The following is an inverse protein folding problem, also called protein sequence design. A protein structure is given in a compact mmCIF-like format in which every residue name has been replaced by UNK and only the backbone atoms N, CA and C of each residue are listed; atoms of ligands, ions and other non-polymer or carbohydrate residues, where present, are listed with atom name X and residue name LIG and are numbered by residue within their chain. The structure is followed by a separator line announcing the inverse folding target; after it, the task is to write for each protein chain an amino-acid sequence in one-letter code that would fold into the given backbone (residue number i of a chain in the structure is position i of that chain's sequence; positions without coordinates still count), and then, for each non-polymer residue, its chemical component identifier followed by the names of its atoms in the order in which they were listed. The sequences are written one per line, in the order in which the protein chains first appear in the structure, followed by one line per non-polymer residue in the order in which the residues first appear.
data_IF_655310232235
#
_entry.id   IF_655310232235
#
_cell.length_a   1.000
_cell.length_b   1.000
_cell.length_c   1.000
_cell.angle_alpha   90.00
_cell.angle_beta   90.00
_cell.angle_gamma   90.00
#
_symmetry.space_group_name_H-M   'P 1'
#
loop_
_entity.id
_entity.type
_entity.pdbx_description
1 polymer ?
#
# COMPACT_ATOMS: atom_id res chain seq x y z
N UNK A 1 15.09 12.82 4.95
CA UNK A 1 13.53 11.91 5.15
C UNK A 1 12.75 13.24 5.50
N UNK A 2 11.47 13.68 4.90
CA UNK A 2 9.88 14.65 5.39
C UNK A 2 9.20 12.79 5.77
N UNK A 3 8.85 13.30 7.38
CA UNK A 3 8.40 12.27 8.22
C UNK A 3 6.67 13.23 8.40
N UNK A 4 5.89 12.22 7.94
CA UNK A 4 4.45 13.33 8.10
C UNK A 4 3.49 12.24 9.34
N UNK A 5 2.88 12.57 10.41
CA UNK A 5 1.85 11.83 10.92
C UNK A 5 0.64 12.43 10.99
N UNK A 6 -0.17 11.40 10.35
CA UNK A 6 -1.46 11.63 9.83
C UNK A 6 -2.52 10.99 11.05
N UNK A 7 -3.77 11.70 11.27
CA UNK A 7 -5.18 10.63 11.93
C UNK A 7 -6.17 11.03 10.66
N UNK A 8 -6.85 10.24 10.25
CA UNK A 8 -7.64 10.41 8.67
C UNK A 8 -8.89 9.77 9.94
N UNK A 9 -9.87 10.75 9.78
CA UNK A 9 -11.62 10.92 10.25
C UNK A 9 -12.38 10.41 9.28
N UNK A 10 -13.54 9.41 9.39
CA UNK A 10 -14.62 9.24 9.12
C UNK A 10 -15.57 9.61 10.11
N UNK A 11 -16.50 10.74 9.61
CA UNK A 11 -17.56 11.77 10.71
C UNK A 11 -16.44 11.93 11.46
N UNK A 12 -16.53 11.73 12.73
CA UNK A 12 -15.82 12.16 13.94
C UNK A 12 -15.17 11.65 14.32
N UNK A 13 -14.60 10.00 13.91
CA UNK A 13 -14.22 9.16 14.74
C UNK A 13 -12.69 9.01 13.76
N UNK A 14 -11.45 8.77 14.83
CA UNK A 14 -10.48 8.34 14.08
C UNK A 14 -10.11 7.14 13.48
N UNK A 15 -10.09 6.92 12.07
CA UNK A 15 -10.05 5.73 11.83
C UNK A 15 -8.59 4.87 10.96
N UNK A 16 -8.23 6.08 10.56
CA UNK A 16 -6.82 5.51 10.21
C UNK A 16 -5.79 6.38 10.99
N UNK A 17 -4.44 5.96 11.48
CA UNK A 17 -3.15 6.66 12.25
C UNK A 17 -2.27 6.18 10.83
N UNK A 18 -1.54 6.74 10.46
CA UNK A 18 0.13 6.75 9.73
C UNK A 18 1.20 7.55 10.06
N UNK A 19 2.34 6.85 9.56
CA UNK A 19 3.35 7.50 9.43
C UNK A 19 3.86 7.58 8.05
N UNK A 20 3.84 8.73 7.39
CA UNK A 20 4.87 8.91 6.05
C UNK A 20 5.99 9.09 6.15
N UNK A 21 7.33 8.65 4.93
CA UNK A 21 7.90 8.85 5.03
C UNK A 21 8.64 9.20 3.59
N UNK A 22 8.50 9.93 3.27
CA UNK A 22 8.94 11.16 2.00
C UNK A 22 10.56 11.20 1.59
N UNK A 23 11.28 11.11 0.53
CA UNK A 23 12.96 11.59 0.30
C UNK A 23 13.00 13.19 0.25
N UNK A 24 13.56 13.87 0.97
CA UNK A 24 13.53 15.15 1.48
C UNK A 24 13.59 16.04 -0.40
N UNK A 25 14.55 15.13 -1.06
CA UNK A 25 14.90 15.48 -2.41
C UNK A 25 13.62 15.61 -2.87
N UNK A 26 12.35 14.50 -3.01
CA UNK A 26 11.15 14.72 -3.74
C UNK A 26 10.06 15.96 -3.28
N UNK A 27 10.44 16.37 -2.28
CA UNK A 27 9.56 17.06 -1.59
C UNK A 27 10.25 19.03 -1.82
N UNK A 28 9.81 19.83 -2.91
CA UNK A 28 10.35 21.12 -3.21
C UNK A 28 10.05 22.17 -1.78
N UNK A 29 11.29 22.60 -1.37
CA UNK A 29 11.70 23.66 -0.18
C UNK A 29 10.14 24.58 0.12
N UNK A 30 9.31 24.86 -0.96
CA UNK A 30 8.31 25.67 -0.88
C UNK A 30 7.20 24.44 -0.16
N UNK A 31 7.32 23.12 -0.45
CA UNK A 31 6.38 22.14 0.14
C UNK A 31 5.89 21.93 1.63
N UNK A 32 7.26 22.15 2.09
CA UNK A 32 8.05 22.01 3.41
C UNK A 32 7.01 22.00 4.73
N UNK A 33 6.89 22.92 4.72
CA UNK A 33 5.66 23.62 5.57
C UNK A 33 4.23 23.14 5.18
N UNK A 34 4.02 23.06 4.01
CA UNK A 34 2.28 22.23 4.08
C UNK A 34 2.66 21.05 2.74
N UNK A 35 2.46 20.02 3.09
CA UNK A 35 2.67 19.04 1.98
C UNK A 35 0.68 18.71 1.49
N UNK A 36 0.18 19.19 2.11
CA UNK A 36 -1.44 19.20 1.37
C UNK A 36 -2.25 17.96 2.31
N UNK A 37 -3.28 17.95 1.62
CA UNK A 37 -3.97 16.48 1.86
C UNK A 37 -3.68 15.42 1.54
N UNK A 38 -2.93 15.09 0.77
CA UNK A 38 -2.75 14.15 -0.37
C UNK A 38 -1.17 14.29 -0.71
N UNK A 39 -0.27 13.34 -0.23
CA UNK A 39 1.34 12.90 -0.91
C UNK A 39 1.19 12.26 -2.38
N UNK A 40 0.09 11.82 -2.34
CA UNK A 40 0.01 11.34 -3.87
C UNK A 40 0.10 12.20 -5.03
N UNK A 41 -1.16 13.17 -4.56
CA UNK A 41 -1.12 14.28 -4.96
C UNK A 41 0.21 15.26 -5.17
N UNK A 42 0.45 15.74 -3.72
CA UNK A 42 1.93 16.28 -3.65
C UNK A 42 3.23 15.81 -5.20
N UNK A 43 3.21 14.70 -4.85
CA UNK A 43 4.29 13.80 -5.85
C UNK A 43 3.97 13.87 -6.85
N UNK A 44 2.58 13.77 -7.54
CA UNK A 44 2.38 13.88 -9.03
C UNK A 44 2.84 15.31 -9.15
N UNK A 45 2.51 16.36 -8.59
CA UNK A 45 2.80 17.54 -9.04
C UNK A 45 3.61 17.75 -9.34
N UNK A 46 4.45 16.90 -8.83
CA UNK A 46 6.26 17.05 -9.07
C UNK A 46 7.06 15.58 -9.59
N UNK A 47 6.01 15.60 -10.28
CA UNK A 47 6.97 14.11 -11.85
C UNK A 47 7.69 12.92 -10.67
N UNK A 48 6.68 12.95 -9.22
CA UNK A 48 7.12 11.75 -8.95
C UNK A 48 6.21 10.89 -8.32
N UNK A 49 5.11 10.50 -8.84
CA UNK A 49 3.62 10.32 -8.97
C UNK A 49 4.22 8.45 -8.98
N UNK A 50 3.36 8.00 -8.12
CA UNK A 50 3.46 6.26 -7.89
C UNK A 50 2.55 5.89 -8.78
N UNK A 51 3.39 4.42 -9.49
CA UNK A 51 2.64 3.76 -10.07
C UNK A 51 2.71 2.28 -9.84
N UNK A 52 2.90 1.86 -8.70
CA UNK A 52 2.80 0.71 -7.93
C UNK A 52 3.25 0.70 -6.27
N UNK A 53 3.04 -0.07 -6.00
CA UNK A 53 3.06 -0.16 -4.27
C UNK A 53 3.10 -1.60 -3.83
N UNK A 54 4.31 -1.87 -2.91
CA UNK A 54 4.02 -3.40 -2.05
C UNK A 54 3.77 -3.12 -1.08
N UNK A 55 2.94 -3.90 -0.33
CA UNK A 55 2.32 -3.26 0.95
C UNK A 55 1.89 -4.87 1.20
N UNK A 56 2.31 -5.12 3.28
CA UNK A 56 2.62 -5.78 3.68
C UNK A 56 1.51 -5.58 4.65
N UNK A 57 0.86 -7.02 4.64
CA UNK A 57 -0.75 -6.51 5.71
C UNK A 57 -0.35 -7.67 6.90
N UNK A 58 -0.61 -6.71 8.38
CA UNK A 58 -0.41 -7.47 9.09
C UNK A 58 -2.06 -7.20 10.28
N UNK A 59 -2.24 -8.64 10.87
CA UNK A 59 -3.17 -8.00 12.48
C UNK A 59 -2.30 -7.39 13.01
N UNK A 60 -2.65 -6.73 13.88
CA UNK A 60 -1.47 -6.23 15.31
C UNK A 60 -2.72 -5.90 16.26
N UNK A 61 -2.39 -5.96 17.50
CA UNK A 61 -2.61 -5.33 18.31
C UNK A 61 -2.54 -3.41 18.70
N UNK A 62 -3.67 -2.79 19.34
CA UNK A 62 -2.95 -1.10 19.64
C UNK A 62 -2.10 -1.15 20.47
N UNK A 63 -1.30 -0.57 20.13
CA UNK A 63 0.06 -0.39 21.14
C UNK A 63 -0.79 0.71 22.15
N UNK A 64 -0.09 1.34 22.78
CA UNK A 64 -0.43 2.86 23.68
C UNK A 64 -0.08 3.98 23.04
N UNK A 65 0.28 3.74 21.52
CA UNK A 65 0.87 5.82 20.81
C UNK A 65 -0.35 5.32 19.66
N UNK A 66 -0.72 3.88 18.98
CA UNK A 66 -2.17 3.72 18.32
C UNK A 66 -2.85 3.82 18.85
N UNK A 67 -3.12 3.31 19.81
CA UNK A 67 -4.26 3.56 20.86
C UNK A 67 -4.91 5.18 21.31
N UNK A 68 -3.70 5.80 21.84
CA UNK A 68 -4.17 7.18 21.82
C UNK A 68 -4.33 7.90 20.20
N UNK A 69 -3.73 7.88 19.35
CA UNK A 69 -4.09 8.01 18.46
C UNK A 69 -5.84 7.83 17.69
N UNK A 70 -6.11 6.54 17.80
CA UNK A 70 -6.59 5.96 16.67
C UNK A 70 -8.38 5.95 18.34
N UNK A 71 -7.96 6.85 19.34
CA UNK A 71 -8.88 6.51 20.48
C UNK A 71 -9.81 5.58 21.07
N UNK A 72 -8.75 4.33 21.13
CA UNK A 72 -9.66 3.38 20.66
C UNK A 72 -8.29 2.65 22.00
N UNK A 73 -9.47 1.38 22.61
CA UNK A 73 -8.14 0.87 24.20
C UNK A 73 -7.32 0.55 23.36
N UNK A 74 -6.48 0.10 24.60
CA UNK A 74 -4.81 -1.03 23.85
C UNK A 74 -5.28 -2.57 23.70
N UNK A 75 -4.49 -3.13 23.19
CA UNK A 75 -4.70 -4.26 22.64
C UNK A 75 -5.61 -4.81 22.24
N UNK A 76 -6.63 -3.49 21.60
CA UNK A 76 -7.68 -4.14 20.39
C UNK A 76 -7.07 -4.20 18.89
N UNK A 77 -7.25 -5.46 17.88
CA UNK A 77 -6.86 -5.54 16.58
C UNK A 77 -7.27 -4.47 15.81
N UNK A 78 -6.23 -4.33 15.05
CA UNK A 78 -5.83 -2.97 14.25
C UNK A 78 -5.58 -3.81 12.83
N UNK A 79 -5.93 -3.52 11.93
CA UNK A 79 -5.18 -3.67 10.68
C UNK A 79 -4.26 -3.17 10.01
N UNK A 80 -2.58 -3.36 9.80
CA UNK A 80 -1.87 -2.91 9.49
C UNK A 80 -0.99 -2.93 7.99
N UNK A 81 -0.74 -1.70 7.99
CA UNK A 81 0.11 -1.73 6.57
C UNK A 81 1.27 -1.04 6.89
N UNK A 82 2.78 -1.87 6.04
CA UNK A 82 3.74 -1.78 6.05
C UNK A 82 3.72 -1.59 4.58
N UNK A 83 3.85 -0.43 3.92
CA UNK A 83 3.81 -0.09 2.44
C UNK A 83 5.34 0.47 1.92
N UNK A 84 5.40 0.13 0.72
CA UNK A 84 6.72 1.13 -0.09
C UNK A 84 5.79 1.32 -1.44
N UNK A 85 6.06 2.41 -1.85
CA UNK A 85 5.40 3.31 -3.19
C UNK A 85 6.49 4.00 -4.25
N UNK A 86 6.27 3.01 -5.41
CA UNK A 86 7.65 3.32 -6.75
C UNK A 86 6.74 4.12 -7.79
N UNK A 87 7.62 4.76 -7.88
CA UNK A 87 7.29 5.74 -9.55
C UNK A 87 7.32 5.11 -10.81
N UNK A 88 7.57 6.01 -11.94
CA UNK A 88 7.26 4.84 -13.24
C UNK A 88 8.68 4.36 -13.73
N UNK A 89 9.83 4.72 -13.12
CA UNK A 89 11.51 4.29 -13.18
C UNK A 89 11.95 3.21 -12.23
N UNK A 90 10.78 2.84 -11.11
CA UNK A 90 10.73 1.67 -9.68
C UNK A 90 11.81 2.52 -8.71
N UNK A 91 11.64 4.15 -8.95
CA UNK A 91 12.50 4.88 -7.77
C UNK A 91 10.99 4.65 -6.49
N UNK A 92 11.97 4.40 -5.40
CA UNK A 92 10.82 4.22 -3.83
C UNK A 92 10.76 6.38 -3.67
N UNK A 93 9.43 6.25 -3.50
CA UNK A 93 8.90 7.86 -3.27
C UNK A 93 8.34 8.10 -2.28
N UNK A 94 7.62 6.47 -1.75
CA UNK A 94 6.93 6.68 -0.40
C UNK A 94 7.20 5.54 0.31
N UNK A 95 7.36 5.67 2.07
CA UNK A 95 7.24 4.75 2.29
C UNK A 95 6.09 4.70 3.78
N UNK A 96 5.33 3.95 3.97
CA UNK A 96 3.82 4.24 4.60
C UNK A 96 3.63 3.32 5.70
N UNK A 97 3.52 3.61 7.03
CA UNK A 97 3.14 2.78 8.25
C UNK A 97 1.98 3.05 8.66
N UNK A 98 0.87 1.98 8.49
CA UNK A 98 -0.68 2.58 8.65
C UNK A 98 -1.26 1.44 9.32
N UNK A 99 -2.37 2.46 10.86
CA UNK A 99 -2.75 1.22 11.25
C UNK A 99 -4.10 1.96 11.19
N UNK A 100 -5.09 0.75 10.95
CA UNK A 100 -6.89 0.90 10.60
C UNK A 100 -7.45 -0.01 11.70
N UNK A 101 -8.31 1.16 11.67
CA UNK A 101 -9.73 0.49 12.81
C UNK A 101 -9.63 -0.50 12.18
N UNK A 102 -10.63 -1.45 13.15
CA UNK A 102 -11.12 -2.68 12.66
C UNK A 102 -12.74 -2.97 12.12
N UNK A 103 -13.53 -2.09 12.29
CA UNK A 103 -15.15 -1.52 12.40
C UNK A 103 -15.16 -0.98 10.87
N UNK A 104 -14.60 -0.27 10.36
CA UNK A 104 -14.92 0.52 9.75
C UNK A 104 -14.50 0.59 8.15
N UNK A 105 -13.63 -0.58 8.07
CA UNK A 105 -12.98 -1.34 6.86
C UNK A 105 -13.48 -2.50 6.10
N UNK A 106 -13.54 -2.41 5.11
CA UNK A 106 -13.72 -3.96 4.14
C UNK A 106 -12.86 -3.54 3.28
N UNK A 107 -12.10 -4.83 3.21
CA UNK A 107 -11.27 -5.07 2.09
C UNK A 107 -11.32 -6.00 1.20
N UNK A 108 -11.57 -6.00 0.06
CA UNK A 108 -11.53 -6.95 -1.38
C UNK A 108 -10.37 -7.22 -1.51
N UNK A 109 -9.68 -8.58 -2.13
CA UNK A 109 -8.70 -9.00 -2.30
C UNK A 109 -9.28 -9.51 -4.25
N UNK A 110 -8.72 -8.24 -5.61
CA UNK A 110 -9.40 -9.40 -6.42
C UNK A 110 -7.90 -9.94 -6.97
N UNK A 111 -7.78 -11.50 -7.05
CA UNK A 111 -6.43 -12.21 -7.74
C UNK A 111 -7.04 -12.17 -8.93
N UNK A 112 -6.41 -12.09 -10.31
CA UNK A 112 -6.19 -13.00 -11.73
C UNK A 112 -5.50 -14.32 -11.60
N UNK A 113 -6.15 -15.40 -11.86
CA UNK A 113 -4.79 -16.18 -12.30
C UNK A 113 -4.54 -16.35 -13.70
N UNK A 114 -2.96 -17.00 -13.89
CA UNK A 114 -2.90 -16.57 -15.39
C UNK A 114 -3.79 -18.31 -15.72
N UNK A 115 -4.56 -19.05 -16.96
CA UNK A 115 -4.34 -20.34 -17.22
C UNK A 115 -3.23 -20.69 -17.07
N UNK A 116 -3.23 -22.34 -16.90
CA UNK A 116 -1.52 -22.76 -17.22
C UNK A 116 -1.99 -22.46 -18.80
N UNK A 117 -0.57 -22.84 -19.24
CA UNK A 117 0.29 -22.70 -20.99
C UNK A 117 -0.46 -23.91 -21.35
N UNK A 118 -1.37 -24.31 -22.02
CA UNK A 118 -1.96 -25.23 -22.50
C UNK A 118 -0.87 -26.45 -23.42
N UNK A 119 -0.76 -27.22 -22.72
CA UNK A 119 0.56 -28.25 -23.50
C UNK A 119 0.02 -28.78 -24.60
N UNK A 120 -0.07 -28.11 -25.41
CA UNK A 120 -0.09 -29.07 -26.92
C UNK A 120 0.60 -30.28 -26.79
N UNK A 121 -0.43 -31.04 -26.74
CA UNK A 121 0.10 -32.37 -26.81
C UNK A 121 0.59 -33.03 -28.23
N UNK A 122 1.84 -33.63 -28.57
CA UNK A 122 2.23 -33.83 -29.86
C UNK A 122 0.94 -35.00 -29.85
N UNK A 123 0.44 -35.01 -30.99
CA UNK A 123 -0.12 -36.14 -32.08
C UNK A 123 0.98 -37.26 -31.37
N UNK A 124 0.79 -38.59 -31.41
CA UNK A 124 1.39 -39.71 -31.58
C UNK A 124 1.91 -39.85 -32.70
N UNK A 125 3.14 -40.01 -33.23
CA UNK A 125 3.26 -40.79 -35.04
C UNK A 125 2.45 -41.97 -35.51
N UNK A 126 1.90 -41.65 -36.05
CA UNK A 126 1.31 -42.74 -37.15
C UNK A 126 2.35 -43.84 -37.73
N UNK A 127 2.29 -45.22 -37.05
CA UNK A 127 3.72 -45.63 -37.34
C UNK A 127 3.29 -46.58 -38.60
N UNK A 128 3.83 -46.06 -39.40
CA UNK A 128 3.14 -47.23 -41.14
C UNK A 128 3.33 -48.64 -40.81
N UNK A 129 2.86 -48.76 -40.68
CA UNK A 129 3.06 -50.59 -41.21
C UNK A 129 3.69 -50.70 -42.64
N UNK A 130 4.42 -50.81 -43.25
CA UNK A 130 5.00 -51.40 -44.20
C UNK A 130 4.36 -52.46 -44.09
N UNK A 131 3.86 -53.41 -45.55
CA UNK A 131 3.43 -55.36 -46.22
C UNK A 131 4.68 -55.09 -47.02
#
# INVERSE_FOLDING_TARGET
MVIVERVRFADARPVVYSLDRVPLALVPDAARSDLGPSLFDLLETHNHGVRNGRAKLLPVLAGPPEAAQLQVNEGVPLLYFDEVDYDINGTPVLASFEWHTSDVFEMWLNRRAQPPARQVQAAPALSESRT
#
